data_IF_643487194157
#
_entry.id   IF_643487194157
#
_cell.length_a   1.000
_cell.length_b   1.000
_cell.length_c   1.000
_cell.angle_alpha   90.00
_cell.angle_beta   90.00
_cell.angle_gamma   90.00
#
_symmetry.space_group_name_H-M   'P 1'
#
loop_
_entity.id
_entity.type
_entity.pdbx_description
1 polymer ?
#
# COMPACT_ATOMS: atom_id res chain seq x y z
N UNK A 1 -51.74 -38.09 -24.50
CA UNK A 1 -51.52 -36.58 -23.33
C UNK A 1 -50.12 -35.90 -23.31
N UNK A 2 -49.62 -35.20 -24.30
CA UNK A 2 -48.09 -34.90 -23.96
C UNK A 2 -48.25 -33.65 -22.78
N UNK A 3 -47.48 -33.75 -21.38
CA UNK A 3 -47.53 -32.64 -20.46
C UNK A 3 -47.01 -31.65 -21.46
N UNK A 4 -47.41 -30.71 -21.98
CA UNK A 4 -47.08 -29.13 -22.29
C UNK A 4 -45.67 -28.77 -21.01
N UNK A 5 -45.23 -28.75 -21.18
CA UNK A 5 -43.61 -27.82 -20.43
C UNK A 5 -44.19 -26.40 -20.28
N UNK A 6 -44.17 -25.96 -18.80
CA UNK A 6 -44.46 -24.73 -18.76
C UNK A 6 -43.23 -23.91 -19.64
N UNK A 7 -43.25 -22.64 -19.86
CA UNK A 7 -42.38 -21.95 -20.38
C UNK A 7 -41.46 -21.65 -19.83
N UNK A 8 -40.01 -21.35 -20.34
CA UNK A 8 -39.05 -20.60 -19.48
C UNK A 8 -39.27 -19.56 -18.84
N UNK A 9 -38.96 -19.73 -17.58
CA UNK A 9 -39.13 -17.79 -16.93
C UNK A 9 -38.38 -16.88 -17.25
N UNK A 10 -38.95 -16.00 -17.44
CA UNK A 10 -38.19 -14.86 -17.88
C UNK A 10 -37.50 -14.49 -17.50
N UNK A 11 -36.21 -14.02 -18.29
CA UNK A 11 -34.93 -13.35 -17.48
C UNK A 11 -34.35 -13.26 -16.42
N UNK A 12 -35.21 -12.09 -16.01
CA UNK A 12 -35.08 -11.66 -15.17
C UNK A 12 -35.69 -12.52 -13.51
N UNK A 13 -37.51 -13.54 -13.56
CA UNK A 13 -37.30 -13.94 -12.57
C UNK A 13 -36.31 -15.14 -12.10
N UNK A 14 -35.92 -15.48 -13.46
CA UNK A 14 -34.53 -16.45 -13.40
C UNK A 14 -33.39 -16.04 -12.30
N UNK A 15 -33.27 -14.49 -12.60
CA UNK A 15 -32.02 -13.75 -11.97
C UNK A 15 -32.21 -13.86 -10.73
N UNK A 16 -34.02 -13.17 -10.08
CA UNK A 16 -34.17 -12.89 -9.19
C UNK A 16 -34.48 -14.50 -7.93
N UNK A 17 -34.67 -15.67 -8.99
CA UNK A 17 -34.57 -17.00 -8.14
C UNK A 17 -33.33 -16.95 -7.83
N UNK A 18 -31.74 -16.86 -8.97
CA UNK A 18 -30.46 -17.18 -8.31
C UNK A 18 -30.23 -15.93 -7.23
N UNK A 19 -30.50 -15.09 -7.11
CA UNK A 19 -29.95 -13.94 -6.61
C UNK A 19 -31.00 -14.43 -4.94
N UNK A 20 -32.10 -15.01 -4.97
CA UNK A 20 -32.50 -15.57 -3.30
C UNK A 20 -31.58 -16.64 -3.18
N UNK A 21 -31.27 -17.66 -4.36
CA UNK A 21 -30.86 -18.59 -3.69
C UNK A 21 -29.27 -18.62 -2.89
N UNK A 22 -28.55 -17.42 -3.56
CA UNK A 22 -27.29 -17.15 -3.01
C UNK A 22 -27.43 -16.41 -2.29
N UNK A 23 -28.29 -15.54 -1.82
CA UNK A 23 -28.12 -14.69 -0.35
C UNK A 23 -27.68 -15.32 0.83
N UNK A 24 -28.43 -16.44 0.95
CA UNK A 24 -28.12 -16.96 2.34
C UNK A 24 -26.39 -17.78 2.28
N UNK A 25 -26.17 -17.76 1.22
CA UNK A 25 -24.91 -18.48 0.94
C UNK A 25 -23.66 -17.46 1.24
N UNK A 26 -24.34 -16.29 0.83
CA UNK A 26 -23.03 -14.76 1.41
C UNK A 26 -23.99 -14.01 2.35
N UNK A 27 -24.58 -14.46 3.21
CA UNK A 27 -25.00 -13.86 4.20
C UNK A 27 -23.69 -13.72 5.33
N UNK A 28 -23.51 -12.98 5.92
CA UNK A 28 -22.73 -12.91 6.96
C UNK A 28 -23.52 -13.29 8.35
N UNK A 29 -22.33 -14.38 8.78
CA UNK A 29 -22.88 -14.73 10.38
C UNK A 29 -23.11 -13.48 11.38
N UNK A 30 -24.29 -13.31 11.78
CA UNK A 30 -24.53 -12.44 13.07
C UNK A 30 -23.69 -12.39 13.89
N UNK A 31 -23.60 -11.16 14.48
CA UNK A 31 -22.90 -10.61 15.43
C UNK A 31 -21.36 -10.19 15.67
N UNK A 32 -20.63 -10.27 16.74
CA UNK A 32 -19.06 -10.16 16.80
C UNK A 32 -18.16 -10.84 15.94
N UNK A 33 -18.90 -12.18 15.72
CA UNK A 33 -18.15 -14.01 15.36
C UNK A 33 -18.34 -13.69 13.98
N UNK A 34 -18.92 -12.92 13.29
CA UNK A 34 -19.49 -13.32 11.52
C UNK A 34 -18.65 -11.55 11.44
N UNK A 35 -18.52 -10.80 12.29
CA UNK A 35 -17.74 -9.62 11.91
C UNK A 35 -16.13 -10.22 11.84
N UNK A 36 -15.32 -11.09 12.52
CA UNK A 36 -14.23 -11.12 12.52
C UNK A 36 -13.91 -12.05 11.56
N UNK A 37 -14.49 -13.14 11.33
CA UNK A 37 -14.92 -13.85 10.08
C UNK A 37 -15.22 -13.94 8.79
N UNK A 38 -15.48 -12.36 8.85
CA UNK A 38 -15.96 -11.83 7.65
C UNK A 38 -14.86 -12.27 6.17
N UNK A 39 -15.81 -12.40 5.36
CA UNK A 39 -15.02 -12.91 3.88
C UNK A 39 -15.56 -11.65 2.70
N UNK A 40 -16.46 -11.37 3.31
CA UNK A 40 -17.66 -10.41 2.53
C UNK A 40 -16.56 -9.05 1.77
N UNK A 41 -16.58 -8.68 0.84
CA UNK A 41 -15.57 -7.33 0.17
C UNK A 41 -15.72 -6.42 1.03
N UNK A 42 -17.17 -6.04 1.11
CA UNK A 42 -17.54 -4.60 1.27
C UNK A 42 -17.42 -4.32 2.77
N UNK A 43 -17.07 -5.63 3.77
CA UNK A 43 -16.94 -5.54 5.12
C UNK A 43 -15.69 -5.18 5.30
N UNK A 44 -14.54 -6.14 4.52
CA UNK A 44 -13.05 -6.09 4.55
C UNK A 44 -12.81 -4.91 4.13
N UNK A 45 -13.29 -4.40 3.32
CA UNK A 45 -12.91 -2.81 2.26
C UNK A 45 -13.46 -1.61 3.60
N UNK A 46 -14.15 -1.92 3.75
CA UNK A 46 -14.91 -0.73 4.95
C UNK A 46 -14.00 -0.97 6.03
N UNK A 47 -13.44 -2.03 6.95
CA UNK A 47 -12.35 -2.13 8.16
C UNK A 47 -11.31 -1.23 7.63
N UNK A 48 -10.89 -1.65 6.31
CA UNK A 48 -9.68 -1.25 5.88
C UNK A 48 -9.68 0.49 5.95
N UNK A 49 -10.35 0.70 5.44
CA UNK A 49 -10.93 1.97 5.42
C UNK A 49 -11.00 2.95 6.68
N UNK A 50 -11.90 1.97 7.62
CA UNK A 50 -11.61 3.00 9.22
C UNK A 50 -10.39 2.67 10.09
N UNK A 51 -10.09 1.41 9.46
CA UNK A 51 -8.67 1.61 10.24
C UNK A 51 -7.65 2.09 9.76
N UNK A 52 -7.02 2.21 8.81
CA UNK A 52 -6.53 3.54 7.78
C UNK A 52 -6.87 4.52 8.33
N UNK A 53 -8.24 5.09 8.54
CA UNK A 53 -8.82 6.88 9.11
C UNK A 53 -8.13 7.25 10.79
N UNK A 54 -8.47 5.74 11.30
CA UNK A 54 -7.75 5.59 12.77
C UNK A 54 -6.54 5.91 12.87
N UNK A 55 -5.47 6.01 11.96
CA UNK A 55 -4.23 5.51 11.73
C UNK A 55 -3.84 6.84 11.22
N UNK A 56 -4.52 7.46 9.78
CA UNK A 56 -4.41 8.71 9.68
C UNK A 56 -4.63 10.26 11.10
N UNK A 57 -5.44 9.45 11.75
CA UNK A 57 -5.84 10.99 13.11
C UNK A 57 -4.57 11.03 14.27
N UNK A 58 -4.38 9.19 14.12
CA UNK A 58 -2.58 9.12 15.38
C UNK A 58 -1.74 10.08 13.82
N UNK A 59 -1.50 9.92 12.76
CA UNK A 59 -0.30 10.62 12.10
C UNK A 59 -0.86 11.91 12.20
N UNK A 60 -1.98 11.98 12.15
CA UNK A 60 -2.42 13.53 11.99
C UNK A 60 -1.61 14.70 13.85
N UNK A 61 -2.13 13.39 14.69
CA UNK A 61 -1.61 14.12 16.15
C UNK A 61 0.10 14.19 16.29
N UNK A 62 0.96 13.10 15.68
CA UNK A 62 2.07 13.22 15.76
C UNK A 62 2.56 14.42 15.09
N UNK A 63 1.84 14.75 13.81
CA UNK A 63 2.18 15.81 12.88
C UNK A 63 1.95 17.22 13.65
N UNK A 64 1.23 17.43 14.33
CA UNK A 64 0.68 18.36 15.41
C UNK A 64 1.99 18.48 16.45
N UNK A 65 2.53 17.57 17.27
CA UNK A 65 3.16 17.46 17.94
C UNK A 65 5.21 18.10 17.47
N UNK A 66 5.15 17.78 16.38
CA UNK A 66 6.20 18.24 15.32
C UNK A 66 6.34 20.10 15.27
N UNK A 67 4.58 19.91 14.55
CA UNK A 67 4.54 21.68 14.60
C UNK A 67 4.51 21.87 16.22
N UNK A 68 4.44 22.03 17.50
CA UNK A 68 4.10 22.33 18.45
C UNK A 68 5.54 22.92 18.67
N UNK A 69 6.16 21.76 18.25
CA UNK A 69 7.95 21.88 18.55
C UNK A 69 8.32 22.94 17.93
N UNK A 70 8.21 22.81 16.48
CA UNK A 70 8.64 24.10 15.55
C UNK A 70 8.10 25.34 15.77
N UNK A 71 7.36 25.45 16.67
CA UNK A 71 6.45 26.62 16.64
C UNK A 71 7.22 28.12 16.86
N UNK A 72 8.47 27.99 17.78
CA UNK A 72 9.02 29.04 17.89
C UNK A 72 10.69 28.58 17.76
N UNK A 73 12.16 29.40 17.73
CA UNK A 73 13.07 28.76 17.65
C UNK A 73 13.13 28.72 19.14
N UNK A 74 14.43 27.68 19.18
CA UNK A 74 14.61 27.24 20.78
C UNK A 74 13.36 26.57 21.45
N UNK A 75 12.26 26.19 20.99
CA UNK A 75 11.50 25.71 21.12
C UNK A 75 11.52 24.38 22.34
N UNK A 76 11.41 24.25 24.12
CA UNK A 76 11.61 23.28 24.54
C UNK A 76 10.42 22.55 24.90
N UNK A 77 9.34 22.19 23.61
CA UNK A 77 8.14 21.10 24.15
C UNK A 77 8.60 19.95 24.27
N UNK A 78 9.53 19.38 23.33
CA UNK A 78 9.67 18.34 23.94
C UNK A 78 11.78 17.97 23.48
N UNK A 79 12.09 17.12 24.25
CA UNK A 79 13.53 16.60 24.10
C UNK A 79 13.68 16.30 22.74
N UNK A 80 15.21 16.14 22.43
CA UNK A 80 16.00 15.48 20.73
C UNK A 80 15.00 13.84 20.63
N UNK A 81 15.45 13.40 21.85
CA UNK A 81 14.82 11.95 21.83
C UNK A 81 13.53 11.78 21.26
N UNK A 82 12.24 12.33 22.18
CA UNK A 82 11.22 12.49 21.51
C UNK A 82 10.92 12.91 20.29
N UNK A 83 11.64 14.03 19.79
CA UNK A 83 11.34 14.60 18.63
C UNK A 83 11.55 13.53 17.66
N UNK A 84 12.64 13.07 17.71
CA UNK A 84 12.95 12.13 16.67
C UNK A 84 12.01 10.65 16.77
N UNK A 85 11.81 10.29 17.86
CA UNK A 85 10.69 9.24 17.80
C UNK A 85 9.43 9.53 17.15
N UNK A 86 8.68 10.55 17.66
CA UNK A 86 7.98 11.64 17.05
C UNK A 86 7.99 11.46 15.10
N UNK A 87 9.16 12.23 14.92
CA UNK A 87 8.90 11.95 13.33
C UNK A 87 9.27 10.94 12.69
N UNK A 88 9.74 9.73 13.26
CA UNK A 88 9.78 8.67 12.75
C UNK A 88 8.74 8.14 13.07
N UNK A 89 8.30 8.12 13.91
CA UNK A 89 6.51 7.33 14.05
C UNK A 89 5.15 8.24 13.27
N UNK A 90 5.43 9.84 13.11
CA UNK A 90 4.78 10.19 12.06
C UNK A 90 4.49 9.77 10.24
N UNK A 91 6.07 10.02 10.23
CA UNK A 91 6.43 8.86 8.84
C UNK A 91 6.24 7.62 8.51
N UNK A 92 6.39 6.71 9.74
CA UNK A 92 5.22 5.63 9.75
C UNK A 92 4.20 5.41 9.16
N UNK A 93 3.89 6.08 10.17
CA UNK A 93 1.89 6.25 10.12
C UNK A 93 1.65 6.75 9.23
N UNK A 94 1.94 7.11 8.21
CA UNK A 94 1.40 8.12 7.30
C UNK A 94 1.77 7.47 6.02
N UNK A 95 2.70 6.66 5.76
CA UNK A 95 3.60 6.14 4.41
C UNK A 95 2.90 4.62 4.90
N UNK A 96 2.74 3.77 5.79
CA UNK A 96 3.10 2.32 5.92
C UNK A 96 1.24 2.39 6.04
N UNK A 97 1.07 3.02 7.19
CA UNK A 97 -0.07 2.40 8.02
C UNK A 97 -1.36 3.48 7.48
N UNK A 98 -1.83 4.36 6.95
CA UNK A 98 -2.33 5.21 6.01
C UNK A 98 -2.65 5.27 4.34
N UNK A 99 -1.45 5.88 4.21
CA UNK A 99 -1.49 6.19 2.85
C UNK A 99 -2.06 4.82 1.81
N UNK A 100 -0.81 3.87 1.71
CA UNK A 100 -1.20 2.65 0.82
C UNK A 100 -2.53 1.98 1.89
N UNK A 101 -2.85 1.29 2.76
CA UNK A 101 -3.98 1.08 3.27
C UNK A 101 -5.28 1.73 2.99
N UNK A 102 -5.34 2.98 2.75
CA UNK A 102 -6.15 3.82 2.25
C UNK A 102 -7.01 3.57 0.84
N UNK A 103 -5.30 3.55 -0.10
CA UNK A 103 -5.96 3.35 -1.59
C UNK A 103 -6.18 1.71 -1.45
N UNK A 104 -5.92 1.08 -0.77
CA UNK A 104 -6.28 -0.64 -0.66
C UNK A 104 -7.55 -0.60 -0.44
N UNK A 105 -7.89 0.26 0.71
CA UNK A 105 -9.64 -0.35 1.27
C UNK A 105 -10.15 0.45 0.11
N UNK A 106 -10.42 1.45 -1.17
CA UNK A 106 -10.63 2.06 -2.02
C UNK A 106 -10.95 1.06 -3.37
N UNK A 107 -9.37 0.47 -3.32
CA UNK A 107 -9.48 -0.71 -4.52
C UNK A 107 -10.47 -1.91 -4.35
N UNK A 108 -10.58 -2.64 -3.11
CA UNK A 108 -11.11 -3.67 -2.53
C UNK A 108 -12.64 -3.09 -2.58
N UNK A 109 -13.27 -1.76 -2.10
CA UNK A 109 -14.43 -1.50 -2.34
C UNK A 109 -15.39 -1.35 -3.64
N UNK A 110 -14.07 -0.58 -4.43
CA UNK A 110 -14.99 0.07 -5.83
C UNK A 110 -14.60 -1.07 -7.24
N UNK A 111 -13.46 -2.05 -6.95
CA UNK A 111 -13.18 -2.74 -8.19
C UNK A 111 -14.04 -3.82 -8.15
N UNK A 112 -14.29 -4.60 -7.58
CA UNK A 112 -15.76 -5.73 -7.68
C UNK A 112 -16.56 -4.90 -8.74
N UNK A 113 -17.47 -4.03 -8.08
CA UNK A 113 -18.42 -3.22 -8.99
C UNK A 113 -18.02 -2.46 -10.39
N UNK A 114 -16.57 -1.82 -10.32
CA UNK A 114 -16.50 -1.55 -11.27
C UNK A 114 -16.01 -2.76 -12.77
N UNK A 115 -15.18 -3.76 -12.14
CA UNK A 115 -15.28 -5.09 -13.04
C UNK A 115 -16.69 -5.89 -13.34
N UNK A 116 -17.71 -5.39 -12.78
CA UNK A 116 -18.87 -6.69 -12.84
C UNK A 116 -18.82 -7.45 -11.77
N UNK A 117 -18.03 -7.93 -11.09
CA UNK A 117 -18.19 -9.17 -10.10
C UNK A 117 -18.15 -8.25 -8.77
N UNK A 118 -18.84 -9.84 -7.80
CA UNK A 118 -19.16 -9.70 -6.80
C UNK A 118 -18.36 -9.22 -5.73
N UNK A 119 -17.17 -10.39 -5.60
CA UNK A 119 -16.23 -9.60 -4.83
C UNK A 119 -15.30 -9.68 -5.24
N UNK A 120 -13.56 -9.78 -4.72
CA UNK A 120 -12.35 -10.06 -5.12
C UNK A 120 -11.86 -11.74 -5.42
N UNK A 121 -11.34 -11.59 -6.42
CA UNK A 121 -11.55 -13.55 -6.42
C UNK A 121 -11.09 -14.70 -5.49
N UNK A 122 -9.97 -13.93 -4.03
CA UNK A 122 -9.66 -14.57 -3.40
C UNK A 122 -9.95 -14.79 -1.98
N UNK A 123 -10.96 -14.33 -1.95
CA UNK A 123 -11.75 -13.61 -0.17
C UNK A 123 -11.08 -13.71 1.14
N UNK A 124 -10.37 -14.86 1.34
CA UNK A 124 -9.87 -15.74 2.25
C UNK A 124 -8.35 -14.89 2.62
N UNK A 125 -8.08 -14.71 0.87
CA UNK A 125 -6.52 -13.58 1.29
C UNK A 125 -6.56 -12.28 1.66
N UNK A 126 -7.86 -11.39 1.25
CA UNK A 126 -8.17 -10.28 1.50
C UNK A 126 -8.65 -10.00 3.01
N UNK A 127 -9.08 -11.20 3.79
CA UNK A 127 -9.39 -11.02 4.87
C UNK A 127 -8.31 -11.26 6.06
N UNK A 128 -7.27 -12.43 5.31
CA UNK A 128 -6.44 -12.74 5.82
C UNK A 128 -5.37 -11.45 6.28
N UNK A 129 -4.69 -10.84 4.65
CA UNK A 129 -4.21 -9.35 4.78
C UNK A 129 -5.19 -8.37 5.38
N UNK A 130 -6.50 -8.13 5.75
CA UNK A 130 -7.03 -7.26 6.91
C UNK A 130 -6.05 -7.47 7.95
N UNK A 131 -6.26 -8.98 8.36
CA UNK A 131 -6.29 -8.83 9.95
C UNK A 131 -4.58 -8.63 10.24
N UNK A 132 -3.50 -8.92 9.52
CA UNK A 132 -1.88 -9.09 9.27
C UNK A 132 -1.97 -7.28 9.55
N UNK A 133 -2.50 -6.69 8.72
CA UNK A 133 -2.39 -4.88 8.79
C UNK A 133 -2.62 -4.74 10.11
N UNK A 134 -4.06 -4.85 11.02
CA UNK A 134 -4.50 -4.48 11.86
C UNK A 134 -3.47 -4.97 13.09
N UNK A 135 -3.01 -6.09 13.34
CA UNK A 135 -2.32 -6.85 13.99
C UNK A 135 -1.05 -5.87 13.92
N UNK A 136 -0.39 -6.11 12.62
CA UNK A 136 0.92 -5.59 12.69
C UNK A 136 1.03 -3.79 12.87
N UNK A 137 -0.10 -3.26 12.11
CA UNK A 137 0.29 -1.64 12.22
C UNK A 137 -0.28 -1.84 13.80
N UNK A 138 -1.19 -2.11 14.62
CA UNK A 138 -1.73 -1.92 16.26
C UNK A 138 -0.25 -2.66 16.72
N UNK A 139 0.56 -3.77 16.50
CA UNK A 139 1.58 -3.54 17.10
C UNK A 139 2.70 -2.49 17.25
N UNK A 140 3.35 -1.81 16.49
CA UNK A 140 4.13 -0.64 16.00
C UNK A 140 3.11 0.49 17.06
N UNK A 141 1.80 0.87 16.79
CA UNK A 141 1.42 2.00 17.59
C UNK A 141 1.37 1.48 19.49
N UNK A 142 0.91 0.93 19.92
CA UNK A 142 1.29 -0.39 21.11
C UNK A 142 2.43 -0.38 21.69
N UNK A 143 3.78 -0.28 21.01
CA UNK A 143 5.30 -0.08 20.94
C UNK A 143 5.43 1.00 21.27
N UNK A 144 4.78 2.07 20.67
CA UNK A 144 5.12 3.40 20.75
C UNK A 144 4.36 4.17 21.54
N UNK A 145 3.43 3.88 22.53
CA UNK A 145 2.57 3.84 23.52
C UNK A 145 3.40 3.38 24.81
N UNK A 146 3.95 2.22 24.91
CA UNK A 146 4.87 1.70 25.45
C UNK A 146 6.38 2.57 26.05
N UNK A 147 6.61 3.48 25.22
CA UNK A 147 8.31 4.48 24.96
C UNK A 147 8.93 3.49 24.30
N UNK A 148 8.28 2.54 23.38
CA UNK A 148 9.65 1.58 22.34
C UNK A 148 9.61 2.25 21.31
N UNK A 149 8.81 3.57 20.91
CA UNK A 149 9.14 3.98 19.32
C UNK A 149 10.92 4.02 19.22
N UNK A 150 10.39 3.47 17.74
CA UNK A 150 12.26 3.84 17.32
C UNK A 150 12.54 5.28 16.87
N UNK A 151 13.82 5.80 16.68
CA UNK A 151 14.12 7.13 16.51
C UNK A 151 14.95 7.61 14.99
N UNK A 152 15.30 6.77 14.29
CA UNK A 152 16.36 6.56 13.37
C UNK A 152 15.38 6.89 11.94
N UNK A 153 14.25 7.90 12.32
CA UNK A 153 13.81 7.76 10.84
C UNK A 153 12.32 6.75 10.15
N UNK A 154 11.19 7.01 9.91
CA UNK A 154 10.55 6.17 8.78
C UNK A 154 11.64 5.16 8.03
N UNK A 155 12.78 5.80 7.53
CA UNK A 155 13.19 5.09 6.70
C UNK A 155 14.83 4.03 6.99
N UNK A 156 14.53 4.16 8.42
CA UNK A 156 15.17 3.18 9.66
C UNK A 156 17.16 2.96 8.69
N UNK A 157 17.63 4.09 8.76
CA UNK A 157 18.80 3.67 8.37
C UNK A 157 20.06 3.32 9.06
N UNK A 158 21.08 1.81 8.58
CA UNK A 158 21.99 1.84 9.12
C UNK A 158 23.01 2.40 9.61
N UNK A 159 23.84 3.01 10.29
CA UNK A 159 24.02 2.31 11.43
C UNK A 159 23.06 2.97 12.69
N UNK A 160 22.45 4.22 12.26
CA UNK A 160 21.24 4.67 13.29
C UNK A 160 20.20 3.50 13.80
N UNK A 161 19.56 2.61 12.95
CA UNK A 161 18.67 1.41 13.34
C UNK A 161 19.67 0.11 13.97
N UNK A 162 20.74 0.02 13.78
CA UNK A 162 21.58 -0.83 14.53
C UNK A 162 21.28 -1.27 15.57
N UNK A 163 21.68 -2.19 16.13
CA UNK A 163 21.58 -2.51 17.51
C UNK A 163 22.36 -1.75 18.82
N UNK A 164 23.61 -1.01 18.28
CA UNK A 164 24.85 -0.58 18.64
C UNK A 164 24.09 1.10 19.20
N UNK A 165 23.15 1.16 18.24
CA UNK A 165 22.86 2.91 18.04
C UNK A 165 21.47 2.66 18.88
N UNK A 166 20.05 1.65 18.47
CA UNK A 166 19.43 1.88 19.05
C UNK A 166 19.07 0.53 19.65
N UNK A 167 19.64 0.17 20.94
CA UNK A 167 19.37 -0.89 21.30
C UNK A 167 18.29 -1.25 22.19
N UNK A 168 17.16 -0.56 22.09
CA UNK A 168 15.82 -1.25 22.25
C UNK A 168 15.02 -2.07 21.16
N UNK A 169 14.34 -2.83 21.52
CA UNK A 169 13.18 -3.58 20.95
C UNK A 169 12.27 -2.93 20.52
N UNK A 170 12.63 -1.64 19.78
CA UNK A 170 11.59 -0.55 19.05
C UNK A 170 11.98 -0.92 17.92
N UNK A 171 12.94 -0.85 17.31
CA UNK A 171 13.18 -0.83 15.93
C UNK A 171 12.76 -2.31 15.07
N UNK A 172 13.28 -3.46 16.02
CA UNK A 172 12.65 -4.71 15.53
C UNK A 172 10.85 -4.92 15.97
N UNK A 173 10.44 -4.03 16.97
CA UNK A 173 8.94 -4.45 16.33
C UNK A 173 8.80 -3.23 15.42
N UNK A 174 9.18 -2.59 15.16
CA UNK A 174 8.96 -1.47 13.59
C UNK A 174 9.17 -2.49 12.39
N UNK A 175 10.30 -2.99 12.52
CA UNK A 175 10.53 -4.08 11.22
C UNK A 175 9.62 -4.94 10.83
N UNK A 176 9.55 -5.95 11.88
CA UNK A 176 8.25 -7.18 11.72
C UNK A 176 7.19 -6.11 12.14
N UNK A 177 6.86 -5.39 12.63
CA UNK A 177 5.29 -4.38 12.10
C UNK A 177 5.21 -4.42 10.54
N UNK A 178 6.11 -3.77 10.23
CA UNK A 178 5.93 -2.97 8.96
C UNK A 178 6.45 -4.19 7.94
N UNK A 179 6.83 -5.44 7.80
CA UNK A 179 7.26 -6.46 7.10
C UNK A 179 5.58 -6.80 7.65
N UNK A 180 4.95 -7.02 8.63
CA UNK A 180 3.29 -7.63 8.33
C UNK A 180 2.69 -6.87 7.31
N UNK A 181 2.48 -5.24 7.60
CA UNK A 181 1.65 -4.63 6.37
C UNK A 181 1.95 -4.59 5.54
N UNK A 182 3.40 -5.29 4.85
CA UNK A 182 4.09 -5.42 3.45
C UNK A 182 3.25 -6.58 2.67
N UNK A 183 3.23 -7.68 3.77
CA UNK A 183 2.65 -8.81 3.56
C UNK A 183 1.27 -9.06 2.81
N UNK A 184 0.02 -8.05 3.67
CA UNK A 184 -0.94 -7.45 3.70
C UNK A 184 -0.92 -6.68 1.98
N UNK A 185 -0.26 -6.05 1.85
CA UNK A 185 -0.39 -5.65 0.68
C UNK A 185 -0.33 -6.04 -0.47
N UNK A 186 1.21 -7.29 -0.39
CA UNK A 186 0.85 -8.37 -1.27
C UNK A 186 0.01 -9.45 -1.68
N UNK A 187 -0.60 -9.78 -0.08
CA UNK A 187 -1.88 -10.44 -0.62
C UNK A 187 -3.12 -9.84 -1.34
N UNK A 188 -3.16 -8.55 -1.29
CA UNK A 188 -4.17 -7.74 -1.56
C UNK A 188 -3.86 -7.34 -3.30
N UNK A 189 -2.77 -7.24 -3.68
CA UNK A 189 -2.42 -6.75 -5.03
C UNK A 189 -2.15 -8.45 -5.80
N UNK A 190 -2.26 -9.66 -5.39
CA UNK A 190 -2.41 -10.71 -5.75
C UNK A 190 -4.13 -10.09 -5.95
N UNK A 191 -4.62 -10.17 -5.31
CA UNK A 191 -6.41 -11.03 -5.36
C UNK A 191 -6.44 -10.00 -6.59
N UNK A 192 -6.00 -8.45 -6.37
CA UNK A 192 -6.76 -7.34 -7.73
C UNK A 192 -5.90 -7.75 -8.81
N UNK A 193 -4.43 -8.30 -8.83
CA UNK A 193 -4.79 -8.74 -10.23
C UNK A 193 -5.20 -10.09 -10.81
N UNK A 194 -5.38 -10.96 -9.75
CA UNK A 194 -5.97 -12.32 -10.08
C UNK A 194 -7.94 -11.94 -10.66
N UNK A 195 -8.13 -11.16 -9.98
CA UNK A 195 -9.70 -10.45 -9.79
C UNK A 195 -9.71 -9.79 -11.39
N UNK A 196 -8.69 -8.40 -11.50
CA UNK A 196 -8.59 -7.91 -12.64
C UNK A 196 -8.44 -8.57 -14.16
N UNK A 197 -7.45 -10.12 -14.19
CA UNK A 197 -7.23 -10.81 -15.07
C UNK A 197 -8.58 -11.84 -15.86
N UNK A 198 -8.70 -12.41 -14.54
CA UNK A 198 -10.11 -13.47 -14.72
C UNK A 198 -11.34 -13.32 -14.71
N UNK A 199 -11.41 -12.41 -13.51
CA UNK A 199 -12.74 -12.35 -13.45
C UNK A 199 -13.89 -10.98 -13.75
N UNK A 200 -13.39 -10.28 -14.29
CA UNK A 200 -14.05 -9.22 -15.34
C UNK A 200 -15.14 -9.60 -15.89
N UNK A 201 -16.34 -9.19 -16.10
CA UNK A 201 -18.05 -9.47 -16.62
C UNK A 201 -17.72 -9.90 -17.90
N UNK A 202 -18.41 -10.93 -18.29
CA UNK A 202 -18.59 -11.05 -19.95
C UNK A 202 -18.49 -10.12 -20.87
N UNK A 203 -17.45 -10.32 -21.97
CA UNK A 203 -17.34 -8.88 -22.71
C UNK A 203 -16.73 -7.93 -22.51
N UNK A 204 -16.34 -7.65 -21.57
CA UNK A 204 -15.37 -6.45 -20.85
C UNK A 204 -13.70 -6.96 -21.31
N UNK A 205 -13.66 -6.31 -22.24
CA UNK A 205 -12.08 -6.64 -23.06
C UNK A 205 -11.47 -5.46 -21.98
N UNK A 206 -9.70 -5.21 -21.89
CA UNK A 206 -9.07 -4.63 -21.09
C UNK A 206 -9.05 -3.46 -22.04
N UNK A 207 -9.22 -3.20 -22.87
CA UNK A 207 -9.40 -1.94 -23.89
C UNK A 207 -10.75 -1.06 -23.55
N UNK A 208 -11.96 -1.87 -22.58
CA UNK A 208 -13.00 -1.87 -22.06
C UNK A 208 -12.94 -1.69 -21.00
N UNK A 209 -12.13 -1.92 -20.29
CA UNK A 209 -12.04 -1.50 -18.49
C UNK A 209 -12.01 -0.15 -18.02
N UNK A 210 -12.48 0.35 -17.14
CA UNK A 210 -12.85 1.39 -16.48
C UNK A 210 -11.34 2.03 -16.45
N UNK A 211 -10.85 3.61 -16.54
CA UNK A 211 -9.31 4.23 -16.09
C UNK A 211 -9.07 3.48 -14.24
N UNK A 212 -9.49 3.42 -13.63
CA UNK A 212 -9.67 3.73 -12.42
C UNK A 212 -9.21 2.01 -12.10
N UNK A 213 -9.77 0.95 -12.78
CA UNK A 213 -9.06 -0.02 -12.66
C UNK A 213 -7.88 -0.49 -13.34
N UNK A 214 -7.66 0.28 -14.28
CA UNK A 214 -6.41 0.06 -15.13
C UNK A 214 -4.98 0.65 -14.40
N UNK A 215 -5.89 1.87 -13.52
CA UNK A 215 -4.62 2.34 -12.40
C UNK A 215 -4.13 1.36 -11.36
N UNK A 216 -5.56 1.13 -10.94
CA UNK A 216 -4.97 -0.15 -9.77
C UNK A 216 -4.11 -1.67 -10.08
N UNK A 217 -4.78 -2.03 -11.08
CA UNK A 217 -3.91 -3.41 -11.75
C UNK A 217 -2.67 -2.71 -11.89
N UNK A 218 -1.89 -1.48 -12.10
CA UNK A 218 -0.57 -1.09 -12.49
C UNK A 218 -0.32 -0.87 -11.20
N UNK A 219 -0.94 -0.59 -10.03
CA UNK A 219 -0.78 -0.10 -8.60
C UNK A 219 -0.33 -1.71 -8.60
N UNK A 220 -1.02 -2.67 -8.70
CA UNK A 220 -0.86 -4.21 -7.88
C UNK A 220 0.59 -4.59 -8.34
N UNK A 221 0.75 -4.72 -9.60
CA UNK A 221 1.79 -5.16 -10.08
C UNK A 221 3.33 -4.35 -9.57
N UNK A 222 3.11 -3.14 -8.99
CA UNK A 222 4.25 -2.42 -8.70
C UNK A 222 4.75 -3.11 -6.95
N UNK A 223 3.28 -2.95 -6.53
CA UNK A 223 3.11 -3.64 -5.33
C UNK A 223 4.07 -5.17 -5.10
N UNK A 224 3.74 -5.85 -5.86
CA UNK A 224 4.61 -6.97 -6.14
C UNK A 224 5.96 -7.04 -6.52
N UNK A 225 6.00 -6.25 -7.03
CA UNK A 225 7.72 -5.64 -7.51
C UNK A 225 8.51 -5.45 -6.10
N UNK A 226 7.70 -3.98 -5.68
CA UNK A 226 8.28 -3.34 -5.00
C UNK A 226 8.71 -3.68 -3.79
N UNK A 227 7.70 -3.69 -2.96
CA UNK A 227 7.71 -4.70 -1.47
C UNK A 227 8.61 -5.56 -1.45
N UNK A 228 9.22 -6.62 -2.05
CA UNK A 228 9.86 -7.83 -1.86
C UNK A 228 11.38 -7.43 -1.40
N UNK A 229 12.12 -6.15 -1.88
CA UNK A 229 13.20 -5.70 -1.83
C UNK A 229 13.38 -5.32 -0.16
N UNK A 230 12.09 -4.89 0.30
CA UNK A 230 11.92 -3.84 1.68
C UNK A 230 11.80 -5.11 2.42
N UNK A 231 11.10 -5.87 2.74
CA UNK A 231 11.24 -6.89 3.07
C UNK A 231 11.99 -7.64 3.40
N UNK A 232 13.18 -7.86 2.21
CA UNK A 232 14.51 -8.48 2.02
C UNK A 232 15.29 -7.96 3.43
N UNK A 233 15.40 -6.09 3.06
CA UNK A 233 15.94 -5.55 3.71
C UNK A 233 15.47 -5.40 5.11
N UNK A 234 14.41 -5.55 5.36
CA UNK A 234 14.10 -5.72 6.73
C UNK A 234 13.98 -6.69 7.57
N UNK A 235 14.39 -8.03 6.81
CA UNK A 235 15.05 -9.54 7.49
C UNK A 235 16.29 -9.55 7.90
N UNK A 236 16.74 -8.72 6.38
CA UNK A 236 18.45 -8.52 7.03
C UNK A 236 18.87 -7.99 7.96
N UNK A 237 17.94 -6.76 8.51
CA UNK A 237 18.57 -5.66 9.17
C UNK A 237 17.82 -6.40 10.85
N UNK A 238 17.16 -7.29 10.85
CA UNK A 238 16.02 -8.04 11.81
C UNK A 238 17.35 -9.33 12.20
N UNK A 239 17.95 -9.88 11.19
CA UNK A 239 18.91 -10.92 11.03
C UNK A 239 20.31 -10.34 11.72
N UNK A 240 20.67 -9.40 11.50
CA UNK A 240 21.75 -8.12 11.88
C UNK A 240 21.42 -8.26 13.51
N UNK A 241 20.60 -7.32 13.87
CA UNK A 241 19.87 -6.93 14.96
C UNK A 241 20.04 -8.51 16.14
N UNK A 242 19.21 -9.52 15.88
CA UNK A 242 19.03 -10.89 16.61
C UNK A 242 19.86 -11.69 16.96
N UNK A 243 21.00 -11.83 15.37
CA UNK A 243 22.31 -13.03 15.51
C UNK A 243 23.15 -12.47 15.66
N UNK A 244 23.34 -11.51 14.99
CA UNK A 244 24.81 -10.41 15.06
C UNK A 244 25.49 -10.72 13.71
N UNK A 245 24.69 -10.80 12.62
CA UNK A 245 25.09 -11.38 11.33
C UNK A 245 25.60 -10.02 10.56
N UNK A 246 26.65 -9.46 10.10
CA UNK A 246 26.91 -8.28 9.94
C UNK A 246 26.63 -7.86 7.97
N UNK A 247 25.47 -7.62 7.91
CA UNK A 247 25.17 -7.44 6.39
C UNK A 247 25.19 -5.93 6.41
N UNK A 248 25.12 -4.63 7.56
CA UNK A 248 25.57 -3.12 7.05
C UNK A 248 26.41 -3.08 7.98
N UNK A 249 27.07 -3.29 9.04
CA UNK A 249 28.54 -2.87 9.99
C UNK A 249 29.18 -2.75 8.92
N UNK A 250 30.18 -1.86 8.29
CA UNK A 250 30.89 -1.39 8.21
C UNK A 250 32.41 -2.66 8.33
N UNK A 251 32.58 -2.20 9.88
CA UNK A 251 34.00 -2.71 10.31
C UNK A 251 33.95 -4.36 10.71
N UNK A 252 32.63 -5.05 9.96
CA UNK A 252 32.68 -6.88 9.72
C UNK A 252 32.11 -6.80 8.45
N UNK A 253 32.75 -6.01 7.27
CA UNK A 253 32.63 -6.27 6.34
C UNK A 253 31.06 -5.59 5.22
N UNK A 254 30.52 -5.47 6.18
CA UNK A 254 28.68 -5.13 5.57
C UNK A 254 28.89 -3.56 4.94
N UNK A 255 27.58 -3.57 4.50
CA UNK A 255 27.25 -2.49 3.75
C UNK A 255 26.28 -1.67 4.18
N UNK A 256 26.19 -0.14 4.70
CA UNK A 256 25.05 0.52 4.80
C UNK A 256 24.45 0.94 3.63
N UNK A 257 24.97 1.05 2.43
CA UNK A 257 24.16 1.68 0.97
C UNK A 257 23.27 -0.08 1.11
N UNK A 258 23.81 -1.18 1.31
CA UNK A 258 22.51 -1.86 0.62
C UNK A 258 21.63 -1.75 0.98
N UNK A 259 21.19 -1.40 2.38
CA UNK A 259 19.92 -0.85 3.27
C UNK A 259 19.30 0.12 2.53
N UNK A 260 20.16 1.39 1.84
CA UNK A 260 19.67 2.52 1.30
C UNK A 260 18.86 1.91 -0.44
N UNK A 261 19.95 0.82 -0.96
CA UNK A 261 19.13 0.60 -2.38
C UNK A 261 18.00 -0.21 -2.32
N UNK A 262 18.14 -1.55 -0.76
CA UNK A 262 16.63 -2.10 -0.99
C UNK A 262 15.29 -1.25 -0.37
N UNK A 263 15.83 -0.04 0.22
CA UNK A 263 14.90 0.55 0.71
C UNK A 263 14.25 1.73 -0.17
N UNK A 264 15.15 2.66 -0.98
CA UNK A 264 14.45 3.19 -2.10
C UNK A 264 14.22 2.46 -3.16
N UNK A 265 14.16 1.12 -3.48
CA UNK A 265 14.22 0.41 -4.83
C UNK A 265 12.53 -0.05 -4.33
N UNK A 266 12.52 0.14 -3.52
CA UNK A 266 10.81 -0.07 -2.61
C UNK A 266 10.44 1.67 -2.67
N UNK A 267 11.34 2.22 -1.67
CA UNK A 267 10.76 4.34 -1.16
C UNK A 267 10.24 4.89 -2.66
N UNK A 268 10.71 5.01 -3.63
CA UNK A 268 10.48 5.58 -5.02
C UNK A 268 8.90 4.77 -5.98
N UNK A 269 9.51 3.75 -6.27
CA UNK A 269 7.65 3.27 -6.81
C UNK A 269 6.65 3.33 -5.41
N UNK A 270 7.19 3.61 -4.74
CA UNK A 270 5.81 3.53 -3.33
C UNK A 270 4.92 4.85 -3.49
N UNK A 271 5.67 6.09 -3.99
CA UNK A 271 5.39 7.69 -3.63
C UNK A 271 4.36 7.33 -5.49
N UNK A 272 4.86 6.80 -5.99
CA UNK A 272 3.65 6.05 -7.15
C UNK A 272 2.67 5.81 -7.00
N UNK A 273 3.00 4.16 -5.92
CA UNK A 273 2.00 3.44 -5.98
C UNK A 273 0.49 4.15 -4.73
N UNK A 274 1.23 5.40 -4.21
CA UNK A 274 0.54 6.46 -3.46
C UNK A 274 -0.52 6.96 -4.78
N UNK A 275 0.32 7.99 -5.29
CA UNK A 275 0.13 8.45 -6.54
C UNK A 275 -1.01 8.21 -7.52
N UNK A 276 -0.62 7.06 -8.09
CA UNK A 276 -1.47 6.74 -9.36
C UNK A 276 -3.06 6.21 -8.75
N UNK A 277 -3.33 5.46 -7.90
CA UNK A 277 -4.73 5.36 -7.24
C UNK A 277 -5.51 6.62 -7.45
N UNK A 278 -5.04 8.03 -6.75
CA UNK A 278 -5.51 9.36 -6.67
C UNK A 278 -6.17 9.94 -8.21
N UNK A 279 -4.97 9.61 -8.99
CA UNK A 279 -4.77 9.82 -10.10
C UNK A 279 -6.10 9.52 -11.18
N UNK A 280 -6.17 8.47 -11.16
CA UNK A 280 -6.51 7.25 -11.68
C UNK A 280 -8.30 7.42 -11.10
N UNK A 281 -8.57 7.78 -9.49
CA UNK A 281 -9.88 8.73 -9.12
C UNK A 281 -10.21 9.88 -9.86
N UNK A 282 -9.46 10.86 -9.98
CA UNK A 282 -9.14 12.07 -10.66
C UNK A 282 -9.86 11.92 -12.38
N UNK A 283 -9.25 10.55 -12.53
CA UNK A 283 -9.41 10.54 -14.12
C UNK A 283 -10.38 10.18 -14.32
N UNK A 284 -11.41 9.60 -13.49
CA UNK A 284 -12.75 8.75 -13.62
C UNK A 284 -13.80 9.75 -13.32
N UNK A 285 -13.47 10.93 -11.82
CA UNK A 285 -14.51 11.67 -11.65
C UNK A 285 -14.66 13.04 -12.49
N UNK A 286 -13.57 13.52 -12.83
CA UNK A 286 -13.80 14.49 -13.52
C UNK A 286 -14.11 14.58 -14.81
N UNK A 287 -14.26 13.44 -15.79
CA UNK A 287 -15.12 13.57 -17.14
C UNK A 287 -16.42 13.53 -16.55
N UNK A 288 -17.03 12.54 -15.55
CA UNK A 288 -18.41 12.81 -15.43
C UNK A 288 -18.72 13.46 -14.63
N UNK A 289 -18.20 14.58 -13.88
CA UNK A 289 -18.26 16.05 -13.56
C UNK A 289 -18.51 16.97 -14.26
N UNK A 290 -18.12 16.69 -15.56
CA UNK A 290 -17.66 17.87 -16.93
C UNK A 290 -18.84 17.64 -17.73
N UNK A 291 -19.98 16.05 -17.19
CA UNK A 291 -20.40 16.01 -18.31
C UNK A 291 -19.88 15.43 -19.89
N UNK A 292 -18.55 15.31 -19.46
CA UNK A 292 -17.76 14.47 -20.84
C UNK A 292 -17.52 13.16 -20.86
N UNK A 293 -16.68 12.30 -21.62
CA UNK A 293 -15.83 11.34 -21.91
C UNK A 293 -14.50 11.63 -21.40
N UNK A 294 -13.51 10.45 -20.95
CA UNK A 294 -12.45 10.87 -20.83
C UNK A 294 -11.86 11.00 -22.25
N UNK A 295 -10.87 11.51 -22.46
CA UNK A 295 -10.06 11.84 -23.94
C UNK A 295 -8.93 10.69 -23.99
N UNK A 296 -8.18 10.80 -24.96
CA UNK A 296 -7.58 10.04 -24.98
C UNK A 296 -7.18 8.41 -24.05
N UNK A 297 -8.35 7.87 -23.46
CA UNK A 297 -8.31 6.96 -22.54
C UNK A 297 -6.63 5.88 -22.87
N UNK A 298 -6.08 5.45 -23.71
CA UNK A 298 -5.10 4.77 -23.80
C UNK A 298 -4.18 5.43 -23.88
N UNK A 299 -4.07 6.65 -24.17
CA UNK A 299 -2.09 7.42 -23.46
C UNK A 299 -2.76 7.42 -22.53
N UNK A 300 -3.38 7.68 -21.33
CA UNK A 300 -4.02 7.87 -19.87
C UNK A 300 -3.55 6.41 -19.14
N UNK A 301 -3.70 5.29 -20.12
CA UNK A 301 -3.22 4.15 -19.56
C UNK A 301 -1.51 3.60 -19.64
N UNK A 302 -1.26 4.36 -21.10
CA UNK A 302 0.00 4.33 -21.61
C UNK A 302 0.95 4.68 -20.48
N UNK A 303 0.53 6.29 -19.93
CA UNK A 303 1.26 7.16 -19.08
C UNK A 303 1.21 6.47 -17.58
N UNK A 304 0.16 5.71 -17.47
CA UNK A 304 0.11 5.14 -16.04
C UNK A 304 1.28 4.11 -15.89
N UNK A 305 1.44 3.35 -16.96
CA UNK A 305 1.91 1.70 -17.29
C UNK A 305 3.64 2.48 -17.38
N UNK A 306 4.01 3.51 -17.83
CA UNK A 306 5.57 4.59 -18.32
C UNK A 306 5.72 5.12 -16.90
N UNK A 307 4.67 5.47 -15.94
CA UNK A 307 5.20 5.77 -14.60
C UNK A 307 5.38 4.61 -14.21
N UNK A 308 4.55 3.76 -13.90
CA UNK A 308 5.11 2.27 -13.33
C UNK A 308 6.76 2.02 -13.53
N UNK A 309 6.66 1.87 -15.01
CA UNK A 309 8.05 0.93 -15.32
C UNK A 309 9.39 2.25 -15.02
N UNK A 310 9.26 3.16 -15.36
CA UNK A 310 10.33 4.68 -15.50
C UNK A 310 10.53 4.62 -14.02
N UNK A 311 9.50 4.68 -12.76
CA UNK A 311 9.48 4.45 -10.88
C UNK A 311 10.48 3.36 -10.38
N UNK A 312 11.19 2.59 -11.27
CA UNK A 312 12.40 1.31 -10.76
C UNK A 312 13.48 1.37 -11.35
N UNK A 313 13.34 2.54 -12.03
CA UNK A 313 14.96 2.89 -12.98
C UNK A 313 15.71 4.48 -12.13
N UNK A 314 15.10 4.97 -11.34
CA UNK A 314 15.24 6.00 -10.96
C UNK A 314 15.22 6.57 -9.35
N UNK A 315 15.82 5.24 -8.28
CA UNK A 315 15.18 5.15 -7.14
C UNK A 315 16.68 5.77 -6.46
N UNK A 316 17.95 6.00 -6.99
CA UNK A 316 19.05 6.60 -6.67
C UNK A 316 19.13 7.84 -6.45
N UNK A 317 18.12 8.77 -6.99
CA UNK A 317 17.56 9.99 -6.60
C UNK A 317 17.86 10.31 -5.30
N UNK A 318 16.63 9.97 -4.26
CA UNK A 318 17.44 9.21 -2.84
C UNK A 318 18.33 9.51 -2.19
N UNK A 319 19.68 9.09 -2.82
CA UNK A 319 21.01 8.42 -2.25
C UNK A 319 22.04 9.77 -2.76
N UNK A 320 21.71 10.61 -3.34
CA UNK A 320 22.76 11.77 -4.03
C UNK A 320 23.97 11.86 -3.35
N UNK A 321 23.64 11.90 -1.20
CA UNK A 321 24.80 12.37 -0.84
C UNK A 321 25.46 11.20 -0.05
N UNK A 322 25.22 10.36 -1.05
CA UNK A 322 25.95 9.23 -0.25
C UNK A 322 27.41 8.49 -0.98
N UNK A 323 27.89 9.70 -1.97
CA UNK A 323 29.12 9.95 -2.67
C UNK A 323 28.78 8.49 -4.04
N UNK A 324 28.40 8.46 -4.46
CA UNK A 324 27.79 7.76 -5.91
C UNK A 324 28.41 8.48 -6.77
N UNK A 325 29.10 7.77 -8.04
CA UNK A 325 29.82 8.34 -9.16
C UNK A 325 29.36 9.77 -9.72
N UNK A 326 29.73 10.37 -10.49
CA UNK A 326 29.21 11.39 -11.44
C UNK A 326 28.81 11.01 -12.54
N UNK A 327 28.71 10.07 -12.84
CA UNK A 327 28.15 9.75 -14.28
C UNK A 327 26.57 8.96 -13.57
N UNK A 328 26.28 8.33 -12.78
CA UNK A 328 25.03 7.83 -12.26
C UNK A 328 24.44 8.71 -11.58
N UNK A 329 25.22 10.29 -10.69
CA UNK A 329 24.45 10.89 -10.27
C UNK A 329 23.74 11.52 -11.90
N UNK A 330 24.41 11.84 -13.22
CA UNK A 330 24.06 11.96 -14.02
C UNK A 330 22.57 11.36 -14.63
N UNK A 331 23.10 10.28 -14.67
CA UNK A 331 22.21 9.19 -15.32
C UNK A 331 20.48 8.99 -14.12
N UNK A 332 20.55 9.30 -13.07
CA UNK A 332 19.24 8.81 -12.47
C UNK A 332 19.13 10.44 -12.31
N UNK A 333 19.51 11.65 -12.30
CA UNK A 333 18.99 12.62 -12.49
C UNK A 333 17.81 13.02 -14.03
N UNK A 334 18.84 12.36 -15.13
CA UNK A 334 18.15 12.57 -16.68
C UNK A 334 16.80 11.79 -16.11
N UNK A 335 17.17 10.41 -15.65
CA UNK A 335 16.05 9.47 -15.51
C UNK A 335 14.86 10.18 -14.37
N UNK A 336 14.90 10.90 -13.15
CA UNK A 336 14.22 11.15 -12.79
C UNK A 336 13.36 12.72 -13.21
N UNK A 337 14.18 13.13 -13.91
CA UNK A 337 13.24 14.54 -14.71
C UNK A 337 12.56 13.87 -16.13
N UNK A 338 12.87 12.27 -16.63
CA UNK A 338 11.72 11.78 -17.69
C UNK A 338 10.44 11.27 -17.39
N UNK A 339 10.38 10.84 -15.96
CA UNK A 339 8.89 10.46 -15.07
C UNK A 339 7.83 11.88 -15.59
N UNK A 340 8.66 12.94 -15.30
CA UNK A 340 7.62 14.54 -15.59
C UNK A 340 7.36 14.06 -16.72
N UNK A 341 7.15 13.47 -17.95
CA UNK A 341 6.59 13.30 -19.58
C UNK A 341 4.97 12.62 -19.31
N UNK A 342 5.25 11.08 -18.71
CA UNK A 342 3.97 10.82 -18.45
C UNK A 342 3.05 10.80 -17.73
N UNK A 343 3.78 12.01 -16.66
CA UNK A 343 2.79 12.62 -15.83
C UNK A 343 2.69 13.74 -16.17
N UNK A 344 2.74 14.23 -17.26
CA UNK A 344 1.65 15.35 -17.89
C UNK A 344 0.59 14.98 -18.41
N UNK A 345 0.56 13.64 -19.20
CA UNK A 345 -0.81 13.16 -19.78
C UNK A 345 -1.86 13.16 -18.92
#
# INVERSE_FOLDING_TARGET
MTAVQPPPPRPQARALRLHRALTPIWAQDPGWRGWLSTTNNNAIGGLFLAVATAFFVIGGILALLIRAQLATPGSAFMGPEAYNQVFTMHGTVMMFLFAIPFFEAMAVLLLPGMLGTRDLALPRLGAYGLWVYIFGGSAVIVAMLLGLAPDGGWFMYPPLSSAAFSPSIGADVWLLGITSIEVSAIAAAVEVVVTVLRYRAAGMSLVRMPVFAWFILVVAVMILTAFPPMILGSLLLETERALGWPFFQVENGGDPLLWQHLFWLFGHPEVYIIFLPAAGMIATILPVMARTTLLAHGWVVAAAVALAVLSFGLWVHHMFTTGIPHMALGFFSAASTLVAVPTAV
#
